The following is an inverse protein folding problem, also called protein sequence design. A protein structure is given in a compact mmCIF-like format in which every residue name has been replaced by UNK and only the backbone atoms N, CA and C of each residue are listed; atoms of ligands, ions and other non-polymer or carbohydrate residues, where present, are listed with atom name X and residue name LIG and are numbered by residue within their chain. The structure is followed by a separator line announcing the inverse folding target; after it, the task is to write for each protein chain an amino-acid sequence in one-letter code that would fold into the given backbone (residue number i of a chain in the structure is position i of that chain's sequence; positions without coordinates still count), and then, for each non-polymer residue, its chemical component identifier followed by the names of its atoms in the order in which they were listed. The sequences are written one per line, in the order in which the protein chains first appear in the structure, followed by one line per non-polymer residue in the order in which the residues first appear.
data_IF_436625924566
#
_entry.id   IF_436625924566
#
_cell.length_a   1.000
_cell.length_b   1.000
_cell.length_c   1.000
_cell.angle_alpha   90.00
_cell.angle_beta   90.00
_cell.angle_gamma   90.00
#
_symmetry.space_group_name_H-M   'P 1'
#
loop_
_entity.id
_entity.type
_entity.pdbx_description
1 polymer ?
#
# COMPACT_ATOMS: atom_id res chain seq x y z
N UNK A 1 -11.07 8.83 -3.90
CA UNK A 1 -10.28 9.71 -3.34
C UNK A 1 -9.22 9.77 -3.30
N UNK A 2 -8.42 11.39 -3.71
CA UNK A 2 -7.19 11.32 -3.79
C UNK A 2 -6.84 13.03 -4.46
N UNK A 3 -5.25 13.28 -5.03
CA UNK A 3 -5.19 14.54 -4.94
C UNK A 3 -5.34 15.49 -4.05
N UNK A 4 -4.70 16.21 -3.24
CA UNK A 4 -3.48 16.24 -3.02
C UNK A 4 -3.18 15.03 -1.78
N UNK A 5 -4.02 15.39 -1.09
CA UNK A 5 -4.34 14.48 0.38
C UNK A 5 -5.70 14.84 0.53
N UNK A 6 -6.60 13.79 0.49
CA UNK A 6 -8.14 13.82 0.98
C UNK A 6 -8.60 14.42 1.61
N UNK A 7 -7.80 14.00 2.99
CA UNK A 7 -8.39 14.09 4.16
C UNK A 7 -8.11 15.46 5.21
N UNK A 8 -7.11 16.33 4.15
CA UNK A 8 -7.35 17.76 4.69
C UNK A 8 -8.79 18.60 4.15
N UNK A 9 -9.48 17.91 3.41
CA UNK A 9 -10.87 18.06 3.25
C UNK A 9 -11.81 16.93 3.58
N UNK A 10 -12.01 16.47 4.93
CA UNK A 10 -12.38 15.11 5.52
C UNK A 10 -13.98 15.29 5.59
N UNK A 11 -14.59 16.73 5.73
CA UNK A 11 -15.83 16.84 5.97
C UNK A 11 -16.36 16.65 3.90
N UNK A 12 -15.77 17.50 2.94
CA UNK A 12 -16.12 16.70 1.53
C UNK A 12 -15.92 15.23 1.60
N UNK A 13 -15.04 14.72 1.42
CA UNK A 13 -14.55 13.41 2.07
C UNK A 13 -16.70 12.81 2.10
N UNK A 14 -16.61 12.68 3.40
CA UNK A 14 -17.67 12.06 4.27
C UNK A 14 -18.41 12.33 3.42
N UNK A 15 -19.35 13.53 2.91
CA UNK A 15 -20.69 14.30 2.01
C UNK A 15 -20.45 13.46 0.96
N UNK A 16 -19.25 13.12 0.24
CA UNK A 16 -18.90 12.63 -1.12
C UNK A 16 -19.63 10.90 -0.57
N UNK A 17 -18.64 10.67 0.27
CA UNK A 17 -19.27 9.00 0.84
C UNK A 17 -20.03 8.79 0.94
N UNK A 18 -21.25 9.07 1.65
CA UNK A 18 -22.24 9.12 1.75
C UNK A 18 -23.07 9.22 0.41
N UNK A 19 -22.74 10.41 -0.71
CA UNK A 19 -23.77 9.69 -1.97
C UNK A 19 -23.12 9.00 -2.71
N UNK A 20 -21.97 8.47 -2.40
CA UNK A 20 -21.60 7.24 -3.20
C UNK A 20 -22.37 6.03 -2.87
N UNK A 21 -22.11 5.42 -1.64
CA UNK A 21 -22.94 4.17 -0.83
C UNK A 21 -25.07 4.48 -1.52
N UNK A 22 -25.03 5.41 -1.48
CA UNK A 22 -26.66 5.80 -1.98
C UNK A 22 -26.57 5.02 -3.19
N UNK A 23 -25.57 4.97 -3.88
CA UNK A 23 -25.12 4.43 -5.30
C UNK A 23 -24.96 3.44 -5.42
N UNK A 24 -24.69 2.48 -4.12
CA UNK A 24 -24.01 1.25 -4.48
C UNK A 24 -22.54 1.07 -4.88
N UNK A 25 -21.66 2.85 -4.68
CA UNK A 25 -20.44 2.45 -4.83
C UNK A 25 -19.69 2.37 -3.85
N UNK A 26 -18.28 1.69 -4.18
CA UNK A 26 -17.69 1.67 -3.43
C UNK A 26 -16.61 3.17 -3.23
N UNK A 27 -16.14 3.50 -1.78
CA UNK A 27 -15.37 4.60 -1.28
C UNK A 27 -14.15 4.24 -1.05
N UNK A 28 -13.27 4.56 -1.97
CA UNK A 28 -11.67 4.08 -1.80
C UNK A 28 -10.50 5.67 -1.55
N UNK A 29 -9.78 5.42 -0.60
CA UNK A 29 -9.39 6.45 0.10
C UNK A 29 -7.72 6.06 -0.13
N UNK A 30 -7.02 6.93 -1.14
CA UNK A 30 -5.09 7.60 -0.80
C UNK A 30 -5.22 8.03 -0.67
N UNK A 31 -4.30 8.19 0.34
CA UNK A 31 -3.73 8.99 1.99
C UNK A 31 -2.16 8.72 2.37
N UNK A 32 -1.68 9.93 2.57
CA UNK A 32 -0.69 9.92 3.59
C UNK A 32 -1.20 9.62 5.44
N UNK A 33 -2.29 9.38 5.43
CA UNK A 33 -2.66 9.03 6.35
C UNK A 33 -2.10 9.28 7.55
N UNK A 34 -1.96 10.93 7.55
CA UNK A 34 -1.35 11.80 8.86
C UNK A 34 -2.59 12.38 9.63
N UNK A 35 -3.94 12.18 9.94
CA UNK A 35 -4.90 12.34 10.75
C UNK A 35 -4.94 11.90 12.04
N UNK A 36 -5.77 12.36 13.09
CA UNK A 36 -5.91 12.59 14.05
C UNK A 36 -6.79 11.02 14.46
N UNK A 37 -6.95 10.51 15.15
CA UNK A 37 -7.54 9.48 15.96
C UNK A 37 -9.75 9.55 15.93
N UNK A 38 -10.04 10.86 16.41
CA UNK A 38 -11.13 11.29 16.11
C UNK A 38 -11.86 10.60 14.60
N UNK A 39 -11.51 12.13 14.22
CA UNK A 39 -11.48 12.22 12.42
C UNK A 39 -11.48 11.30 11.39
N UNK A 40 -10.34 10.20 11.64
CA UNK A 40 -10.23 9.08 11.58
C UNK A 40 -11.27 7.95 11.60
N UNK A 41 -11.74 7.90 13.27
CA UNK A 41 -12.95 6.96 13.76
C UNK A 41 -14.47 7.26 12.81
N UNK A 42 -14.05 8.60 12.27
CA UNK A 42 -15.10 8.85 11.75
C UNK A 42 -15.53 8.86 10.27
N UNK A 43 -14.93 8.77 9.53
CA UNK A 43 -14.47 8.51 8.31
C UNK A 43 -14.62 7.16 7.79
N UNK A 44 -13.53 6.30 8.40
CA UNK A 44 -13.27 5.21 8.18
C UNK A 44 -14.31 3.88 8.22
N UNK A 45 -15.70 3.94 8.94
CA UNK A 45 -16.80 2.75 8.72
C UNK A 45 -17.57 3.58 7.53
N UNK A 46 -17.61 4.46 6.62
CA UNK A 46 -17.37 4.60 5.07
C UNK A 46 -16.67 4.61 4.19
N UNK A 47 -15.52 3.93 4.27
CA UNK A 47 -14.57 3.72 3.53
C UNK A 47 -14.60 2.21 3.67
N UNK A 48 -14.36 1.71 1.94
CA UNK A 48 -14.50 0.34 1.80
C UNK A 48 -13.30 -0.25 1.65
N UNK A 49 -11.95 0.70 1.35
CA UNK A 49 -10.23 -0.03 0.51
C UNK A 49 -9.83 1.32 0.83
N UNK A 50 -8.44 1.29 1.34
CA UNK A 50 -7.34 2.41 1.39
C UNK A 50 -5.78 2.11 0.89
N UNK A 51 -5.35 3.61 -0.07
CA UNK A 51 -3.86 3.07 -0.12
C UNK A 51 -3.19 3.82 0.84
N UNK A 52 -2.42 3.51 1.82
CA UNK A 52 -1.55 4.86 2.76
C UNK A 52 -0.56 4.83 2.12
N UNK A 53 0.16 5.29 2.35
CA UNK A 53 1.59 5.92 2.03
C UNK A 53 2.30 6.02 3.65
N UNK A 54 2.99 4.78 3.46
CA UNK A 54 4.20 5.06 4.73
C UNK A 54 5.13 5.25 3.92
N UNK A 55 5.83 6.94 4.17
CA UNK A 55 7.17 7.04 3.66
C UNK A 55 8.31 6.54 3.81
N UNK A 56 8.31 6.07 5.57
CA UNK A 56 9.78 5.76 6.02
C UNK A 56 9.23 5.17 7.14
N UNK A 57 9.90 4.11 7.74
CA UNK A 57 10.27 3.46 9.49
C UNK A 57 11.19 4.31 10.70
N UNK A 58 11.38 5.99 9.79
CA UNK A 58 12.14 6.62 10.67
C UNK A 58 11.65 8.01 10.72
N UNK A 59 11.24 8.17 12.03
CA UNK A 59 10.64 9.25 12.25
C UNK A 59 11.59 10.45 12.22
N UNK A 60 12.65 10.94 12.06
CA UNK A 60 13.77 11.51 11.46
C UNK A 60 13.83 12.17 9.97
N UNK A 61 13.28 10.75 9.23
CA UNK A 61 12.91 11.07 7.89
C UNK A 61 11.64 12.19 7.91
N UNK A 62 10.54 11.85 8.80
CA UNK A 62 9.19 12.52 8.64
C UNK A 62 9.35 13.62 9.18
N UNK A 63 10.04 14.08 10.17
CA UNK A 63 10.32 15.80 10.42
C UNK A 63 10.86 16.00 9.61
N UNK A 64 11.96 15.79 9.46
CA UNK A 64 12.94 16.83 8.38
C UNK A 64 12.22 16.51 6.81
N UNK A 65 11.80 15.54 6.40
CA UNK A 65 11.04 15.67 4.48
C UNK A 65 9.73 15.64 4.69
N UNK A 66 8.97 15.25 5.70
CA UNK A 66 7.64 15.30 5.28
C UNK A 66 6.59 16.39 6.47
N UNK A 67 7.31 16.92 6.95
CA UNK A 67 7.33 18.43 8.07
C UNK A 67 6.26 17.52 9.15
N UNK A 68 5.66 16.18 9.20
CA UNK A 68 4.71 15.46 10.20
C UNK A 68 5.96 14.26 11.17
N UNK A 69 4.84 13.60 11.87
CA UNK A 69 5.30 12.31 12.62
C UNK A 69 5.14 11.09 12.32
N UNK A 70 5.86 10.30 12.40
CA UNK A 70 5.73 8.76 11.89
C UNK A 70 4.01 7.97 12.79
N UNK A 71 4.50 8.18 14.01
CA UNK A 71 3.56 7.82 14.99
C UNK A 71 1.92 7.52 15.02
N UNK A 72 1.42 9.06 14.52
CA UNK A 72 0.02 9.17 13.62
C UNK A 72 -0.46 8.12 12.48
N UNK A 73 0.65 8.26 11.29
CA UNK A 73 0.32 7.17 10.33
C UNK A 73 0.16 6.21 10.38
N UNK A 74 1.13 5.74 11.37
CA UNK A 74 1.31 3.90 11.92
C UNK A 74 -0.34 3.57 12.83
N UNK A 75 -0.59 4.62 13.79
CA UNK A 75 -1.59 4.65 14.15
C UNK A 75 -3.10 4.34 13.30
N UNK A 76 -3.08 5.20 12.07
CA UNK A 76 -4.28 5.60 11.49
C UNK A 76 -4.09 4.23 10.54
N UNK A 77 -3.17 3.90 10.15
CA UNK A 77 -2.69 2.29 9.37
C UNK A 77 -3.76 1.80 9.86
N UNK A 78 -3.17 0.94 11.34
CA UNK A 78 -3.88 0.22 12.02
C UNK A 78 -5.18 0.50 13.01
N UNK A 79 -5.92 1.70 12.44
CA UNK A 79 -7.04 1.89 12.87
C UNK A 79 -7.98 1.74 11.72
N UNK A 80 -7.16 1.54 10.49
CA UNK A 80 -7.89 1.40 9.03
C UNK A 80 -8.21 -0.14 9.21
N UNK A 81 -7.55 -0.74 9.15
CA UNK A 81 -6.85 -2.45 9.11
C UNK A 81 -8.40 -3.15 10.34
N UNK A 82 -8.38 -2.48 11.51
CA UNK A 82 -8.82 -2.48 12.34
C UNK A 82 -10.63 -2.60 11.99
N UNK A 83 -10.80 -1.68 11.52
CA UNK A 83 -11.98 -0.99 11.31
C UNK A 83 -13.01 -1.79 9.94
N UNK A 84 -11.90 -2.91 9.60
CA UNK A 84 -12.36 -3.84 8.09
C UNK A 84 -12.31 -3.22 6.52
N UNK A 85 -11.47 -2.23 7.31
CA UNK A 85 -11.09 -1.92 5.47
C UNK A 85 -10.34 -2.62 4.97
N UNK A 86 -10.24 -2.64 3.12
CA UNK A 86 -8.85 -3.28 2.67
C UNK A 86 -8.32 -2.12 2.84
N UNK A 87 -7.07 -2.49 3.23
CA UNK A 87 -5.66 -1.87 3.42
C UNK A 87 -4.59 -2.04 2.46
N UNK A 88 -4.27 -1.49 1.96
CA UNK A 88 -2.71 -1.37 1.39
C UNK A 88 -1.58 -0.53 1.68
N UNK A 89 -0.64 -0.83 1.21
CA UNK A 89 0.63 0.41 2.18
C UNK A 89 1.49 0.56 0.49
N UNK A 90 1.64 2.26 0.43
CA UNK A 90 2.80 2.47 -0.94
C UNK A 90 4.14 3.18 0.17
N UNK A 91 4.82 2.51 -0.18
CA UNK A 91 6.06 3.16 0.15
C UNK A 91 7.22 3.52 -1.00
N UNK A 92 7.40 4.83 -1.41
CA UNK A 92 8.41 5.24 -2.36
C UNK A 92 9.85 5.09 -1.52
N UNK A 93 10.82 4.54 -2.29
CA UNK A 93 11.80 4.30 -1.98
C UNK A 93 12.35 5.30 -2.62
N UNK A 94 13.41 6.09 -1.95
CA UNK A 94 14.07 7.24 -2.35
C UNK A 94 15.64 6.68 -2.03
N UNK A 95 16.12 6.98 -2.85
CA UNK A 95 17.98 6.73 -2.49
C UNK A 95 18.67 7.39 -1.50
N UNK A 96 19.00 6.58 -0.64
CA UNK A 96 20.00 7.37 0.85
C UNK A 96 19.26 8.49 1.65
N UNK A 97 17.90 8.11 1.51
CA UNK A 97 17.05 8.71 2.58
C UNK A 97 16.30 7.51 3.13
N UNK A 98 15.41 6.38 2.66
CA UNK A 98 14.94 5.39 3.05
C UNK A 98 15.32 4.08 2.24
N UNK A 99 16.33 3.96 1.55
CA UNK A 99 16.29 2.49 0.63
C UNK A 99 17.13 2.00 1.89
N UNK A 100 17.69 2.28 2.97
CA UNK A 100 18.43 1.39 4.25
C UNK A 100 17.33 0.33 3.97
N UNK A 101 18.15 -0.74 4.08
CA UNK A 101 17.56 -2.64 4.39
C UNK A 101 16.90 -2.44 5.65
N UNK A 102 17.71 -2.02 6.57
CA UNK A 102 17.15 -2.21 8.02
C UNK A 102 15.37 -1.46 8.06
N UNK A 103 15.02 -0.17 7.54
CA UNK A 103 14.18 0.41 7.31
C UNK A 103 13.40 -0.19 6.50
N UNK A 104 13.45 -0.53 5.30
CA UNK A 104 12.29 -1.25 4.51
C UNK A 104 12.36 -3.13 5.48
N UNK A 105 12.78 -3.40 6.32
CA UNK A 105 12.81 -4.51 6.73
C UNK A 105 11.71 -4.23 7.96
N UNK A 106 11.97 -3.19 8.53
CA UNK A 106 10.80 -2.61 9.40
C UNK A 106 9.64 -2.54 9.44
N UNK A 107 9.58 -1.84 8.18
CA UNK A 107 8.37 -1.39 7.63
C UNK A 107 7.41 -2.96 7.02
N UNK A 108 8.24 -3.92 6.73
CA UNK A 108 7.69 -5.15 6.44
C UNK A 108 7.48 -5.57 7.33
N UNK A 109 7.77 -6.26 8.75
CA UNK A 109 8.17 -6.50 10.22
C UNK A 109 7.00 -5.74 10.61
N UNK A 110 6.47 -4.26 10.54
CA UNK A 110 5.52 -3.85 11.01
C UNK A 110 4.31 -3.79 11.06
N UNK A 111 4.01 -3.97 9.25
CA UNK A 111 2.97 -4.26 8.76
C UNK A 111 2.26 -6.24 8.97
N UNK A 112 3.64 -6.83 8.78
CA UNK A 112 3.21 -8.41 8.77
C UNK A 112 2.48 -8.33 10.85
N UNK A 113 2.90 -7.95 11.54
CA UNK A 113 3.14 -8.08 13.42
C UNK A 113 1.77 -7.48 13.62
N UNK A 114 1.27 -5.92 12.86
CA UNK A 114 0.31 -5.27 13.25
C UNK A 114 -1.42 -5.43 12.34
N UNK A 115 -0.92 -6.20 10.65
CA UNK A 115 -2.28 -6.24 10.33
C UNK A 115 -2.20 -7.54 9.31
N UNK A 116 -1.10 -7.91 8.93
CA UNK A 116 -1.01 -9.50 8.88
C UNK A 116 -0.32 -9.59 7.68
N UNK A 117 0.21 -10.85 7.05
CA UNK A 117 1.14 -10.93 6.06
C UNK A 117 0.58 -10.87 4.53
N UNK A 118 -0.25 -11.06 4.92
CA UNK A 118 -1.33 -10.70 3.40
C UNK A 118 -1.46 -9.34 3.12
N UNK A 119 -1.45 -8.82 4.09
CA UNK A 119 -1.40 -6.93 3.13
C UNK A 119 -0.64 -6.49 2.36
N UNK A 120 -1.04 -5.74 1.14
CA UNK A 120 -0.38 -5.77 -0.22
C UNK A 120 0.53 -4.62 0.80
N UNK A 121 1.82 -4.79 -0.13
CA UNK A 121 2.86 -3.63 -0.06
C UNK A 121 3.54 -3.21 -1.40
N UNK A 122 3.00 -2.01 -1.67
CA UNK A 122 4.09 -1.43 -3.47
C UNK A 122 5.02 -0.48 -2.85
N UNK A 123 6.17 -1.46 -3.20
CA UNK A 123 7.60 -0.54 -3.41
C UNK A 123 7.50 0.22 -4.79
N UNK A 124 7.69 1.64 -4.75
CA UNK A 124 7.55 2.63 -5.82
C UNK A 124 8.69 3.32 -6.21
N UNK A 125 9.30 3.10 -7.18
CA UNK A 125 10.88 3.73 -7.91
C UNK A 125 10.36 5.30 -7.67
N UNK A 126 11.02 5.93 -6.98
CA UNK A 126 11.28 7.29 -6.91
C UNK A 126 12.45 8.28 -8.16
N UNK A 127 11.18 8.89 -8.33
CA UNK A 127 12.23 9.67 -9.59
C UNK A 127 12.45 11.21 -9.57
N UNK A 128 13.65 11.90 -9.88
CA UNK A 128 13.21 13.41 -9.83
C UNK A 128 12.47 14.29 -10.27
N UNK A 129 11.91 15.25 -9.12
CA UNK A 129 11.00 16.04 -9.40
C UNK A 129 10.88 17.09 -8.42
N UNK A 130 10.77 18.50 -9.11
CA UNK A 130 10.79 19.62 -8.35
C UNK A 130 11.77 20.09 -7.72
N UNK A 131 11.61 20.09 -6.13
CA UNK A 131 12.86 20.83 -5.34
C UNK A 131 14.08 19.30 -5.06
N UNK A 132 13.66 18.40 -5.59
CA UNK A 132 14.23 16.87 -5.09
C UNK A 132 15.17 16.48 -6.36
N UNK A 133 16.43 16.63 -6.04
CA UNK A 133 17.66 16.52 -7.26
C UNK A 133 18.27 14.95 -6.99
N UNK A 134 17.50 14.16 -5.92
CA UNK A 134 18.44 12.93 -5.82
C UNK A 134 18.26 12.10 -6.88
N UNK A 135 18.96 11.53 -7.60
CA UNK A 135 19.38 10.00 -8.57
C UNK A 135 18.06 9.58 -7.97
N UNK A 136 17.49 8.76 -9.50
CA UNK A 136 16.51 7.89 -9.68
C UNK A 136 16.61 6.72 -8.55
N UNK A 137 15.66 6.17 -8.19
CA UNK A 137 15.79 4.65 -7.53
C UNK A 137 16.03 3.55 -8.55
N UNK A 138 17.39 3.25 -8.51
CA UNK A 138 17.80 2.07 -9.11
C UNK A 138 17.11 0.67 -9.11
N UNK A 139 17.26 0.10 -9.96
CA UNK A 139 16.21 -1.16 -10.22
C UNK A 139 16.33 -2.51 -9.12
N UNK A 140 18.12 -2.48 -8.88
CA UNK A 140 18.76 -2.97 -7.96
C UNK A 140 18.07 -2.98 -6.07
N UNK A 141 18.23 -1.68 -6.16
CA UNK A 141 17.64 -0.83 -5.00
C UNK A 141 16.03 -1.32 -4.79
N UNK A 142 15.36 -1.21 -5.46
CA UNK A 142 13.83 -1.87 -5.87
C UNK A 142 13.95 -3.53 -5.56
N UNK A 143 14.52 -4.04 -6.03
CA UNK A 143 14.71 -5.48 -6.11
C UNK A 143 14.90 -6.17 -4.73
N UNK A 144 16.17 -5.57 -3.78
CA UNK A 144 16.50 -6.04 -3.09
C UNK A 144 15.82 -5.31 -1.72
N UNK A 145 14.60 -4.77 -2.04
CA UNK A 145 14.16 -4.16 -0.97
C UNK A 145 12.23 -5.22 -1.20
N UNK A 146 12.27 -5.38 -2.40
CA UNK A 146 11.35 -6.98 -2.70
C UNK A 146 11.58 -7.39 -1.94
N UNK A 147 12.85 -8.53 -2.03
CA UNK A 147 13.49 -9.70 -1.47
C UNK A 147 13.27 -9.61 0.06
N UNK A 148 13.88 -8.33 0.61
CA UNK A 148 13.70 -8.29 2.29
C UNK A 148 12.36 -7.71 2.85
N UNK A 149 11.08 -7.24 1.66
CA UNK A 149 10.20 -7.78 2.47
C UNK A 149 8.93 -8.90 1.84
N UNK A 150 9.57 -9.48 1.34
CA UNK A 150 8.60 -10.85 0.66
C UNK A 150 9.42 -11.97 1.73
N UNK A 151 10.36 -11.96 2.94
CA UNK A 151 10.43 -12.87 3.84
C UNK A 151 9.33 -12.43 4.85
N UNK A 152 8.54 -11.17 5.26
CA UNK A 152 7.59 -10.89 6.10
C UNK A 152 6.56 -10.70 5.53
N UNK A 153 6.16 -10.70 4.29
CA UNK A 153 4.63 -10.54 3.32
C UNK A 153 4.60 -11.33 2.25
N UNK A 154 3.35 -11.42 1.65
CA UNK A 154 2.83 -12.75 0.86
C UNK A 154 2.54 -11.36 -0.41
N UNK A 155 2.45 -10.66 -0.19
CA UNK A 155 1.87 -9.40 -1.76
C UNK A 155 2.84 -8.73 -1.32
N UNK A 156 3.74 -8.52 -2.28
CA UNK A 156 4.82 -7.03 -2.39
C UNK A 156 5.05 -7.25 -4.09
N UNK A 157 4.58 -5.62 -4.31
CA UNK A 157 4.71 -5.60 -5.59
C UNK A 157 5.67 -4.27 -5.98
N UNK A 158 6.35 -4.10 -7.10
CA UNK A 158 7.16 -2.57 -7.25
C UNK A 158 6.06 -1.90 -8.57
N UNK A 159 6.61 -0.67 -8.37
CA UNK A 159 6.02 0.01 -8.63
C UNK A 159 7.35 1.26 -9.77
N UNK A 160 6.38 2.31 -10.18
CA UNK A 160 7.10 3.07 -11.32
C UNK A 160 8.14 2.25 -12.17
N UNK A 161 8.46 1.23 -12.32
CA UNK A 161 9.67 0.62 -12.56
C UNK A 161 8.96 -0.61 -13.43
N UNK A 162 10.13 -0.64 -14.43
CA UNK A 162 9.78 -2.12 -15.06
C UNK A 162 10.67 -2.94 -14.63
N UNK A 163 10.34 -4.43 -14.32
CA UNK A 163 10.86 -5.51 -13.63
C UNK A 163 10.59 -7.02 -13.84
N UNK A 164 10.73 -7.98 -13.87
CA UNK A 164 10.47 -9.13 -14.41
C UNK A 164 10.00 -9.70 -13.07
N UNK A 165 10.06 -8.99 -11.97
CA UNK A 165 9.48 -9.65 -10.45
C UNK A 165 8.43 -8.49 -10.25
N UNK A 166 7.70 -8.79 -9.07
CA UNK A 166 7.07 -8.14 -8.26
C UNK A 166 6.03 -7.34 -9.07
N UNK A 167 5.29 -8.38 -10.41
CA UNK A 167 4.42 -7.36 -11.22
C UNK A 167 3.02 -8.46 -10.63
N UNK A 168 3.27 -9.44 -10.89
CA UNK A 168 1.91 -10.62 -10.92
C UNK A 168 1.96 -10.72 -9.35
N UNK A 169 0.42 -11.22 -9.10
CA UNK A 169 0.02 -12.19 -7.93
C UNK A 169 -0.14 -13.05 -8.07
N UNK A 170 0.95 -13.99 -6.91
CA UNK A 170 0.96 -15.28 -6.87
C UNK A 170 0.34 -15.54 -5.43
N UNK A 171 -0.07 -17.10 -5.73
CA UNK A 171 -0.60 -17.81 -4.38
C UNK A 171 0.13 -18.36 -3.38
N UNK A 172 -0.07 -17.46 -2.42
CA UNK A 172 0.55 -17.68 -1.19
C UNK A 172 0.90 -19.07 -0.69
N UNK A 173 0.25 -20.07 -1.00
CA UNK A 173 0.45 -21.63 -0.65
C UNK A 173 1.24 -21.47 -1.55
N UNK A 174 1.23 -22.03 -3.08
CA UNK A 174 1.61 -23.19 -4.05
C UNK A 174 2.26 -22.39 -5.39
N UNK A 175 2.43 -20.55 -4.90
CA UNK A 175 3.27 -19.73 -5.99
C UNK A 175 2.64 -19.96 -7.81
N UNK A 176 1.45 -20.18 -7.67
CA UNK A 176 1.04 -20.52 -9.30
C UNK A 176 0.61 -19.06 -9.64
N UNK A 177 0.47 -18.19 -10.53
CA UNK A 177 0.10 -16.88 -10.78
C UNK A 177 -1.40 -17.07 -11.09
N UNK A 178 -1.61 -16.14 -10.09
CA UNK A 178 -3.06 -15.53 -9.97
C UNK A 178 -3.64 -14.41 -11.15
N UNK A 179 -2.89 -13.27 -11.38
CA UNK A 179 -3.12 -12.47 -11.84
C UNK A 179 -1.63 -12.24 -12.44
N UNK A 180 -1.76 -12.25 -13.47
CA UNK A 180 -0.56 -11.62 -14.16
C UNK A 180 -0.93 -9.86 -15.24
N UNK A 181 0.24 -9.32 -14.79
CA UNK A 181 0.64 -7.99 -15.44
C UNK A 181 1.43 -7.63 -16.12
N UNK A 182 1.06 -6.86 -17.39
CA UNK A 182 2.16 -6.53 -17.93
C UNK A 182 1.89 -4.89 -18.48
N UNK A 183 2.57 -4.34 -18.08
CA UNK A 183 1.70 -2.89 -18.08
C UNK A 183 0.38 -2.15 -17.11
N UNK A 184 -0.51 -1.90 -18.39
CA UNK A 184 -1.86 -1.68 -17.87
C UNK A 184 -2.62 -3.42 -18.18
N UNK A 185 -1.68 -4.02 -19.43
CA UNK A 185 -2.65 -5.41 -18.98
C UNK A 185 -2.54 -6.16 -17.77
N UNK A 186 -3.86 -6.77 -17.56
CA UNK A 186 -4.24 -7.31 -16.00
C UNK A 186 -4.79 -8.80 -17.04
N UNK A 187 -4.62 -9.92 -16.75
CA UNK A 187 -5.02 -11.10 -17.19
C UNK A 187 -4.92 -11.82 -15.40
N UNK A 188 -6.35 -12.28 -15.47
CA UNK A 188 -6.84 -13.52 -14.41
C UNK A 188 -7.18 -14.62 -14.84
N UNK A 189 -5.98 -15.71 -14.72
CA UNK A 189 -5.55 -16.47 -15.22
C UNK A 189 -6.17 -17.98 -14.08
N UNK A 190 -5.26 -17.39 -13.15
CA UNK A 190 -4.61 -18.49 -12.18
C UNK A 190 -6.13 -18.63 -10.91
N UNK A 191 -6.72 -18.01 -11.00
CA UNK A 191 -8.07 -17.81 -10.09
C UNK A 191 -9.25 -17.52 -10.61
N UNK A 192 -10.01 -18.98 -10.28
CA UNK A 192 -12.09 -18.87 -10.30
C UNK A 192 -12.42 -19.26 -9.43
N UNK A 193 -13.66 -17.99 -9.40
CA UNK A 193 -14.98 -17.54 -7.99
C UNK A 193 -13.96 -17.57 -6.98
N UNK A 194 -12.79 -16.73 -6.67
CA UNK A 194 -11.97 -16.85 -5.88
C UNK A 194 -11.45 -17.62 -5.37
N UNK A 195 -11.11 -18.86 -5.91
CA UNK A 195 -10.02 -20.36 -5.49
C UNK A 195 -8.30 -20.05 -6.57
N UNK A 196 -7.64 -20.64 -5.95
CA UNK A 196 -6.33 -20.67 -6.70
C UNK A 196 -7.09 -21.69 -7.47
N UNK A 197 -6.55 -21.95 -9.08
CA UNK A 197 -7.10 -22.92 -9.75
C UNK A 197 -5.78 -24.10 -9.68
N UNK A 198 -4.78 -24.13 -9.29
CA UNK A 198 -3.45 -24.89 -9.01
C UNK A 198 -3.63 -25.65 -7.40
N UNK A 199 -4.04 -25.06 -6.36
CA UNK A 199 -4.04 -25.87 -4.55
C UNK A 199 -5.48 -25.55 -4.09
N UNK A 200 -6.86 -24.63 -4.87
CA UNK A 200 -8.02 -24.31 -4.45
C UNK A 200 -7.56 -23.56 -3.20
N UNK A 201 -6.73 -23.21 -2.88
CA UNK A 201 -6.50 -22.05 -1.64
C UNK A 201 -7.61 -21.08 -1.77
N UNK A 202 -8.20 -20.59 -0.83
CA UNK A 202 -9.21 -19.31 -0.94
C UNK A 202 -7.99 -17.82 -0.87
N UNK A 203 -8.50 -17.12 -2.59
CA UNK A 203 -7.60 -16.16 -2.88
C UNK A 203 -7.82 -14.92 -2.00
N UNK A 204 -7.18 -14.00 -1.59
CA UNK A 204 -7.21 -12.66 -0.72
C UNK A 204 -7.38 -11.69 -1.75
N UNK A 205 -8.18 -11.80 -2.97
CA UNK A 205 -8.22 -11.13 -3.74
C UNK A 205 -9.97 -10.79 -3.78
N UNK A 206 -11.10 -9.13 -3.81
CA UNK A 206 -12.24 -9.20 -4.19
C UNK A 206 -12.69 -8.98 -5.49
N UNK A 207 -13.14 -10.27 -6.11
CA UNK A 207 -14.03 -9.82 -7.23
C UNK A 207 -15.18 -9.47 -6.92
N UNK A 208 -15.64 -8.15 -8.31
CA UNK A 208 -16.63 -7.52 -8.18
C UNK A 208 -17.62 -7.66 -9.28
#
# INVERSE_FOLDING_TARGET
YTYNEPLIGIEFVEDCARLARDKNLANVLVTNGYVEHEPARDILPMIDALNIDIKSMDDAFYRRWCKSQLAPVLAFAKQAFDSGCHVEITNLIIPTLNDDGIVVERLAEWISKNMGRLVPLHLSAYRPQYKMCLNATPLESLERAYDICRKHLDYVYLGNVWSEIGQDTVCPLCGAVLISRQGYSVNITGADKGYCNNCRRKVDIIFR
#
